data_IF_073036426750
#
_entry.id   IF_073036426750
#
_cell.length_a   1.000
_cell.length_b   1.000
_cell.length_c   1.000
_cell.angle_alpha   90.00
_cell.angle_beta   90.00
_cell.angle_gamma   90.00
#
_symmetry.space_group_name_H-M   'P 1'
#
loop_
_entity.id
_entity.type
_entity.pdbx_description
1 polymer ?
#
# COMPACT_ATOMS: atom_id res chain seq x y z
N UNK A 1 20.43 3.37 0.35
CA UNK A 1 18.70 3.30 -0.12
C UNK A 1 18.39 4.49 1.30
N UNK A 2 17.51 5.39 1.01
CA UNK A 2 17.31 6.35 2.00
C UNK A 2 15.92 5.39 2.95
N UNK A 3 16.20 5.47 3.96
CA UNK A 3 14.71 5.32 5.30
C UNK A 3 14.42 6.53 5.83
N UNK A 4 12.93 6.60 5.61
CA UNK A 4 12.33 7.34 6.49
C UNK A 4 12.26 7.66 8.74
N UNK A 5 12.59 5.91 8.81
CA UNK A 5 12.70 5.68 10.05
C UNK A 5 14.13 6.03 10.88
N UNK A 6 14.93 5.74 10.11
CA UNK A 6 16.34 6.38 10.22
C UNK A 6 16.56 7.86 10.36
N UNK A 7 15.99 8.88 9.51
CA UNK A 7 15.39 10.31 8.87
C UNK A 7 15.07 10.75 10.14
N UNK A 8 13.57 10.14 10.94
CA UNK A 8 12.68 10.68 11.91
C UNK A 8 13.88 10.18 13.44
N UNK A 9 14.44 8.73 13.56
CA UNK A 9 15.45 8.72 14.21
C UNK A 9 16.75 9.58 14.59
N UNK A 10 17.10 9.93 13.56
CA UNK A 10 18.33 11.17 13.69
C UNK A 10 17.95 12.47 13.65
N UNK A 11 17.08 12.90 13.43
CA UNK A 11 16.13 14.26 13.76
C UNK A 11 15.95 14.29 15.75
N UNK A 12 15.59 13.35 15.84
CA UNK A 12 14.84 13.19 17.08
C UNK A 12 16.03 12.90 18.05
N UNK A 13 17.04 12.14 17.58
CA UNK A 13 18.26 12.29 18.41
C UNK A 13 19.06 13.45 18.27
N UNK A 14 18.77 14.39 17.57
CA UNK A 14 19.46 15.94 17.14
C UNK A 14 18.61 17.04 18.11
N UNK A 15 17.83 16.54 18.74
CA UNK A 15 16.93 17.75 19.52
C UNK A 15 17.65 17.73 20.78
N UNK A 16 17.97 19.22 21.46
CA UNK A 16 17.94 19.38 22.71
C UNK A 16 17.34 18.06 23.68
N UNK A 17 18.29 17.61 24.83
CA UNK A 17 17.75 16.62 26.05
C UNK A 17 17.30 17.48 26.85
N UNK A 18 16.07 17.68 27.27
CA UNK A 18 15.52 18.53 28.45
C UNK A 18 16.35 18.50 29.59
N UNK A 19 16.98 16.73 29.94
CA UNK A 19 17.77 17.10 31.05
C UNK A 19 18.37 15.43 30.82
N UNK A 20 19.39 15.50 31.79
CA UNK A 20 20.06 14.11 31.65
C UNK A 20 19.52 13.10 32.31
N UNK A 21 18.49 13.37 33.03
CA UNK A 21 17.35 12.33 33.88
C UNK A 21 16.43 12.57 32.82
N UNK A 22 15.88 13.28 31.97
CA UNK A 22 14.70 13.18 31.06
C UNK A 22 14.48 12.17 30.51
N UNK A 23 13.27 11.83 30.09
CA UNK A 23 13.00 10.44 29.26
C UNK A 23 13.11 11.47 27.62
N UNK A 24 13.72 10.15 27.33
CA UNK A 24 14.43 10.40 25.69
C UNK A 24 13.55 10.99 24.62
N UNK A 25 13.82 12.19 23.94
CA UNK A 25 12.82 12.85 22.60
C UNK A 25 12.19 11.85 22.17
N UNK A 26 11.26 12.12 21.95
CA UNK A 26 9.94 10.90 21.20
C UNK A 26 9.85 11.85 20.10
N UNK A 27 9.70 10.98 18.79
CA UNK A 27 9.09 11.37 17.44
C UNK A 27 7.66 12.51 17.16
N UNK A 28 7.58 13.21 17.15
CA UNK A 28 6.05 13.91 16.36
C UNK A 28 6.10 13.85 14.90
N UNK A 29 4.24 13.93 14.68
CA UNK A 29 4.18 12.81 13.49
C UNK A 29 4.43 14.51 12.15
N UNK A 30 5.17 15.64 12.88
CA UNK A 30 5.91 16.66 11.82
C UNK A 30 7.52 15.96 10.97
N UNK A 31 7.96 14.67 12.18
CA UNK A 31 9.14 14.35 11.89
C UNK A 31 9.00 13.05 10.65
N UNK A 32 7.46 12.54 10.72
CA UNK A 32 7.49 11.71 9.73
C UNK A 32 7.04 12.49 8.92
N UNK A 33 6.33 13.43 8.74
CA UNK A 33 6.27 14.06 7.03
C UNK A 33 7.51 14.91 6.65
N UNK A 34 8.23 15.19 7.40
CA UNK A 34 9.75 15.77 7.13
C UNK A 34 10.20 14.79 6.09
N UNK A 35 10.50 13.45 6.99
CA UNK A 35 10.97 12.74 6.50
C UNK A 35 10.42 12.33 4.70
N UNK A 36 9.35 11.92 4.52
CA UNK A 36 8.79 12.38 3.20
C UNK A 36 8.64 12.94 2.69
N UNK A 37 9.01 14.84 2.48
CA UNK A 37 8.98 15.45 1.96
C UNK A 37 10.53 16.04 1.73
N UNK A 38 11.49 15.60 2.60
CA UNK A 38 12.92 15.41 2.28
C UNK A 38 13.30 14.57 1.48
N UNK A 39 13.45 12.97 1.32
CA UNK A 39 13.73 11.99 0.38
C UNK A 39 12.69 12.39 -0.66
N UNK A 40 11.58 13.07 -0.60
CA UNK A 40 10.93 12.91 -2.09
C UNK A 40 11.32 14.32 -2.79
N UNK A 41 12.51 15.39 -2.44
CA UNK A 41 12.96 16.11 -3.03
C UNK A 41 14.43 16.15 -3.36
N UNK A 42 14.92 15.69 -2.36
CA UNK A 42 16.49 15.53 -1.94
C UNK A 42 17.25 14.00 -1.79
N UNK A 43 16.45 12.98 -1.70
CA UNK A 43 16.97 11.52 -1.73
C UNK A 43 17.64 11.00 -2.83
N UNK A 44 18.52 10.52 -3.14
CA UNK A 44 19.46 10.28 -3.81
C UNK A 44 19.03 8.70 -4.52
N UNK A 45 18.22 8.09 -4.12
CA UNK A 45 17.11 6.99 -5.03
C UNK A 45 15.74 7.89 -5.28
N UNK A 46 15.76 8.68 -6.55
CA UNK A 46 14.35 9.28 -6.61
C UNK A 46 13.70 8.28 -7.03
N UNK A 47 14.05 6.93 -8.14
CA UNK A 47 12.91 6.47 -8.60
C UNK A 47 12.05 5.40 -7.92
N UNK A 48 12.63 5.50 -6.71
CA UNK A 48 12.68 4.45 -5.82
C UNK A 48 11.76 5.20 -4.62
N UNK A 49 11.56 6.21 -4.49
CA UNK A 49 10.48 7.04 -3.83
C UNK A 49 9.57 7.18 -4.54
N UNK A 50 9.32 7.60 -5.48
CA UNK A 50 8.28 7.62 -6.42
C UNK A 50 7.59 5.85 -6.53
N UNK A 51 8.57 4.93 -6.65
CA UNK A 51 7.82 4.03 -6.59
C UNK A 51 7.46 3.63 -5.63
N UNK A 52 7.82 3.84 -4.18
CA UNK A 52 7.13 3.61 -2.90
C UNK A 52 6.05 4.38 -2.75
N UNK A 53 6.08 5.55 -3.38
CA UNK A 53 4.53 6.55 -3.28
C UNK A 53 3.77 5.95 -3.92
N UNK A 54 3.94 5.82 -5.47
CA UNK A 54 2.61 4.70 -5.90
C UNK A 54 2.21 2.89 -5.41
N UNK A 55 3.43 2.83 -4.42
CA UNK A 55 3.09 1.54 -3.56
C UNK A 55 1.95 1.85 -2.39
N UNK A 56 2.02 2.99 -1.78
CA UNK A 56 1.35 3.48 -1.14
C UNK A 56 0.15 3.88 -0.92
N UNK A 57 0.28 4.52 -2.06
CA UNK A 57 -0.98 4.81 -3.26
C UNK A 57 -1.98 3.53 -3.50
N UNK A 58 -1.40 2.08 -3.40
CA UNK A 58 -2.18 0.53 -3.59
C UNK A 58 -2.46 0.05 -2.16
N UNK A 59 -1.52 -0.10 -1.41
CA UNK A 59 -1.48 -0.67 0.14
C UNK A 59 -1.64 0.80 0.65
N UNK A 60 -2.99 0.99 1.10
CA UNK A 60 -2.94 2.18 1.79
C UNK A 60 -3.11 1.94 3.09
N UNK A 61 -2.23 2.85 4.32
CA UNK A 61 -2.33 3.34 5.90
C UNK A 61 -2.78 4.85 6.03
N UNK A 62 -3.07 5.12 6.84
CA UNK A 62 -3.41 6.21 7.11
C UNK A 62 -3.19 7.08 8.31
N UNK A 63 -2.62 8.45 8.35
CA UNK A 63 -2.63 8.84 10.07
C UNK A 63 -3.92 9.29 10.72
N UNK A 64 -5.07 9.85 9.93
CA UNK A 64 -5.90 9.73 10.93
C UNK A 64 -6.90 8.64 11.23
N UNK A 65 -6.71 7.29 10.98
CA UNK A 65 -6.84 6.06 11.51
C UNK A 65 -5.77 5.36 12.62
N UNK A 66 -7.17 4.42 13.72
CA UNK A 66 -6.72 3.68 14.38
C UNK A 66 -5.11 4.54 15.43
N UNK A 67 -5.25 5.75 15.36
CA UNK A 67 -4.25 6.63 16.55
C UNK A 67 -3.10 6.94 15.92
N UNK A 68 -2.69 6.41 15.00
CA UNK A 68 -1.26 6.52 14.06
C UNK A 68 -0.76 7.71 13.84
N UNK A 69 -1.35 8.98 14.03
CA UNK A 69 -0.80 10.06 14.26
C UNK A 69 -0.52 10.23 15.37
N UNK A 70 -0.37 9.75 16.61
CA UNK A 70 0.15 9.73 17.79
C UNK A 70 1.40 8.17 17.87
N UNK A 71 1.19 7.67 16.86
CA UNK A 71 2.48 6.66 16.65
C UNK A 71 3.49 6.97 16.00
N UNK A 72 4.65 7.82 15.99
CA UNK A 72 5.45 8.54 14.95
C UNK A 72 6.32 7.28 14.85
N UNK A 73 6.74 6.31 15.23
CA UNK A 73 7.37 5.28 14.51
C UNK A 73 6.76 4.49 14.06
N UNK A 74 5.55 4.16 13.39
CA UNK A 74 4.80 3.24 12.90
C UNK A 74 4.68 3.77 11.01
N UNK A 75 4.13 4.64 10.90
CA UNK A 75 4.16 4.93 9.69
C UNK A 75 5.42 5.32 8.90
N UNK A 76 6.86 5.49 9.64
CA UNK A 76 8.14 5.68 8.80
C UNK A 76 8.64 3.99 8.98
N UNK A 77 8.20 3.58 9.73
CA UNK A 77 8.43 1.93 9.42
C UNK A 77 7.97 1.17 8.34
N UNK A 78 6.57 1.75 8.01
CA UNK A 78 5.50 0.99 7.24
C UNK A 78 6.22 1.60 5.49
N UNK A 79 6.48 2.65 5.70
CA UNK A 79 6.83 3.45 4.54
C UNK A 79 8.41 2.99 4.23
N UNK A 80 9.57 2.23 5.32
CA UNK A 80 10.30 2.02 4.90
C UNK A 80 10.29 0.86 4.05
N UNK A 81 9.38 -0.37 4.47
CA UNK A 81 8.96 -1.15 3.56
C UNK A 81 8.65 -0.98 2.48
N UNK A 82 7.22 -0.46 1.92
CA UNK A 82 7.66 0.10 0.72
C UNK A 82 8.57 0.41 -0.12
N UNK A 83 9.53 1.25 0.64
CA UNK A 83 10.99 1.57 -0.06
C UNK A 83 12.10 0.40 -0.20
N UNK A 84 12.07 -0.10 0.56
CA UNK A 84 12.77 -1.52 0.12
C UNK A 84 12.43 -2.42 -0.78
N UNK A 85 11.25 -2.47 -0.66
CA UNK A 85 10.27 -3.39 -1.57
C UNK A 85 10.12 -3.03 -3.34
N UNK A 86 9.97 -1.40 -3.30
CA UNK A 86 9.81 -1.10 -4.61
C UNK A 86 10.31 -1.48 -5.80
N UNK A 87 11.51 -2.14 -6.15
CA UNK A 87 12.43 -3.07 -6.72
C UNK A 87 12.39 -4.56 -5.94
N UNK A 88 11.49 -5.41 -5.41
CA UNK A 88 11.55 -6.54 -4.60
C UNK A 88 10.77 -7.40 -5.29
N UNK A 89 10.33 -8.28 -4.68
CA UNK A 89 9.23 -8.85 -5.47
C UNK A 89 7.46 -9.12 -4.66
N UNK A 90 6.54 -9.06 -5.46
CA UNK A 90 5.55 -8.57 -4.69
C UNK A 90 4.93 -9.61 -3.71
N UNK A 91 5.09 -10.62 -3.84
CA UNK A 91 5.11 -11.62 -2.73
C UNK A 91 5.39 -11.14 -1.81
N UNK A 92 6.86 -11.35 -1.17
CA UNK A 92 7.22 -10.43 -0.15
C UNK A 92 7.05 -9.09 0.17
N UNK A 93 6.49 -8.00 -0.30
CA UNK A 93 5.98 -6.95 -0.27
C UNK A 93 4.67 -7.03 0.67
N UNK A 94 3.85 -8.08 0.16
CA UNK A 94 2.85 -8.81 0.82
C UNK A 94 2.62 -8.87 2.39
N UNK A 95 3.44 -10.10 2.73
CA UNK A 95 3.98 -10.62 3.73
C UNK A 95 4.25 -9.39 4.76
N UNK A 96 5.15 -8.70 4.15
CA UNK A 96 6.04 -7.57 4.87
C UNK A 96 4.76 -6.61 5.50
N UNK A 97 3.97 -6.35 4.38
CA UNK A 97 2.55 -5.11 5.08
C UNK A 97 1.53 -5.57 5.64
N UNK A 98 1.35 -7.54 5.31
CA UNK A 98 0.07 -8.13 6.08
C UNK A 98 0.64 -8.03 7.59
N UNK A 99 1.65 -8.06 8.07
CA UNK A 99 2.45 -8.57 9.33
C UNK A 99 3.07 -7.27 10.08
N UNK A 100 3.31 -6.12 9.16
CA UNK A 100 3.15 -4.30 9.78
C UNK A 100 2.20 -3.79 10.75
N UNK A 101 2.51 -3.27 12.19
CA UNK A 101 1.73 -3.23 12.91
C UNK A 101 0.87 -1.97 12.47
N UNK A 102 1.78 -0.98 11.37
CA UNK A 102 0.32 0.21 11.14
C UNK A 102 -0.54 -0.20 10.37
N UNK A 103 -0.37 -1.43 9.56
CA UNK A 103 -1.37 -1.73 8.49
C UNK A 103 -2.36 -2.76 9.35
N UNK A 104 -1.64 -3.84 9.97
CA UNK A 104 -2.56 -4.64 11.30
C UNK A 104 -3.36 -3.40 12.18
N UNK A 105 -3.02 -2.66 12.56
CA UNK A 105 -3.73 -1.78 13.34
C UNK A 105 -5.09 -0.79 12.45
N UNK A 106 -4.68 -0.29 11.24
CA UNK A 106 -5.60 0.22 10.14
C UNK A 106 -6.60 -0.68 9.53
N UNK A 107 -6.08 -1.76 9.88
CA UNK A 107 -7.18 -2.79 9.25
C UNK A 107 -7.96 -3.89 9.80
N UNK A 108 -7.43 -3.28 11.08
CA UNK A 108 -8.01 -4.39 12.49
C UNK A 108 -7.51 -5.71 12.26
N UNK A 109 -6.76 -6.21 11.61
CA UNK A 109 -6.22 -7.30 11.72
C UNK A 109 -5.26 -7.71 12.90
N UNK A 110 -4.79 -6.63 13.26
CA UNK A 110 -3.98 -6.74 14.53
C UNK A 110 -4.66 -6.98 15.97
N UNK A 111 -4.65 -7.59 16.89
CA UNK A 111 -5.59 -8.39 18.04
C UNK A 111 -6.87 -8.67 17.62
N UNK A 112 -6.99 -9.04 15.81
CA UNK A 112 -8.17 -9.66 15.83
C UNK A 112 -8.09 -11.49 16.37
N UNK A 113 -9.12 -11.98 16.59
CA UNK A 113 -9.09 -12.85 17.64
C UNK A 113 -10.03 -14.05 16.76
N UNK A 114 -9.95 -15.39 16.83
CA UNK A 114 -10.87 -16.28 16.61
C UNK A 114 -12.21 -16.61 17.24
N UNK A 115 -13.10 -16.86 16.38
CA UNK A 115 -14.62 -16.99 16.57
C UNK A 115 -14.49 -17.79 18.28
N UNK A 116 -15.78 -17.10 18.80
CA UNK A 116 -16.03 -17.94 20.71
C UNK A 116 -17.53 -18.24 20.45
N UNK A 117 -17.99 -19.23 21.71
CA UNK A 117 -19.39 -19.44 21.58
C UNK A 117 -20.33 -17.92 22.29
N UNK A 118 -19.47 -16.93 22.67
CA UNK A 118 -20.46 -15.59 22.59
C UNK A 118 -20.38 -14.68 21.96
N UNK A 119 -20.40 -15.49 20.57
CA UNK A 119 -20.47 -14.39 19.17
C UNK A 119 -19.25 -13.59 18.86
N UNK A 120 -18.31 -13.59 19.54
CA UNK A 120 -17.18 -13.00 18.74
C UNK A 120 -17.11 -13.83 17.34
N UNK A 121 -16.50 -13.11 16.41
CA UNK A 121 -15.69 -13.02 14.93
C UNK A 121 -14.80 -12.37 14.71
N UNK A 122 -13.65 -13.68 13.94
CA UNK A 122 -12.22 -12.79 13.26
C UNK A 122 -12.74 -11.33 12.32
N UNK A 123 -11.78 -10.44 12.61
CA UNK A 123 -12.07 -9.15 11.68
C UNK A 123 -12.38 -8.88 10.33
N UNK A 124 -12.94 -8.87 9.28
CA UNK A 124 -13.11 -9.05 7.77
C UNK A 124 -12.35 -8.10 7.10
N UNK A 125 -12.00 -6.68 7.84
CA UNK A 125 -11.30 -5.68 6.98
C UNK A 125 -9.66 -6.21 6.49
N UNK A 126 -8.78 -6.92 6.78
CA UNK A 126 -7.90 -6.67 6.11
C UNK A 126 -7.95 -7.97 5.36
N UNK A 127 -8.36 -9.13 5.29
CA UNK A 127 -8.66 -9.98 4.52
C UNK A 127 -9.64 -9.43 3.29
N UNK A 128 -10.94 -8.51 3.09
CA UNK A 128 -11.40 -7.56 2.15
C UNK A 128 -10.49 -7.13 1.40
N UNK A 129 -9.56 -6.21 1.88
CA UNK A 129 -9.07 -4.78 1.72
C UNK A 129 -7.80 -5.79 0.86
N UNK A 130 -6.99 -7.06 1.31
CA UNK A 130 -5.82 -7.75 0.86
C UNK A 130 -6.42 -8.25 -0.65
N UNK A 131 -8.10 -8.73 -0.40
CA UNK A 131 -8.33 -9.08 -2.07
C UNK A 131 -8.60 -8.05 -2.95
N UNK A 132 -9.52 -7.21 -2.61
CA UNK A 132 -10.34 -6.38 -2.86
C UNK A 132 -9.34 -4.97 -3.67
N UNK A 133 -8.46 -4.41 -2.65
CA UNK A 133 -7.50 -3.48 -3.20
C UNK A 133 -6.24 -4.00 -3.35
N UNK A 134 -5.51 -4.86 -2.88
CA UNK A 134 -4.26 -4.73 -2.44
C UNK A 134 -4.04 -6.36 -3.53
N UNK A 135 -4.61 -6.89 -4.30
CA UNK A 135 -4.32 -7.89 -4.66
C UNK A 135 -4.91 -8.51 -6.26
N UNK A 136 -6.35 -8.57 -6.00
CA UNK A 136 -7.06 -9.11 -6.89
C UNK A 136 -8.25 -8.37 -7.44
N UNK A 137 -9.06 -7.58 -6.82
CA UNK A 137 -10.28 -6.72 -7.08
C UNK A 137 -11.23 -7.26 -7.08
N UNK A 138 -12.34 -6.82 -7.51
CA UNK A 138 -13.80 -7.69 -6.98
C UNK A 138 -14.12 -8.52 -8.17
N UNK A 139 -13.52 -8.43 -9.72
CA UNK A 139 -14.00 -8.76 -10.62
C UNK A 139 -12.89 -9.93 -11.51
N UNK A 140 -13.00 -10.71 -11.68
CA UNK A 140 -12.42 -11.29 -12.78
C UNK A 140 -11.85 -11.11 -13.93
N UNK A 141 -10.15 -10.53 -14.32
CA UNK A 141 -9.82 -10.26 -15.35
C UNK A 141 -9.02 -11.06 -16.20
N UNK A 142 -9.20 -10.97 -17.79
CA UNK A 142 -8.06 -10.98 -18.79
C UNK A 142 -6.99 -10.42 -18.27
N UNK A 143 -6.12 -10.69 -19.12
CA UNK A 143 -4.60 -10.02 -18.45
C UNK A 143 -4.35 -9.11 -19.50
N UNK A 144 -5.26 -8.61 -20.05
CA UNK A 144 -5.24 -6.96 -20.55
C UNK A 144 -6.09 -5.91 -19.68
N UNK A 145 -6.49 -6.97 -18.54
CA UNK A 145 -6.93 -6.03 -17.95
C UNK A 145 -8.53 -5.89 -17.97
N UNK A 146 -8.85 -6.08 -19.25
CA UNK A 146 -10.54 -6.46 -19.45
C UNK A 146 -11.29 -7.00 -18.34
N UNK A 147 -12.59 -6.90 -18.30
CA UNK A 147 -13.57 -7.73 -17.15
C UNK A 147 -13.72 -9.06 -18.42
N UNK A 148 -13.64 -10.49 -17.26
CA UNK A 148 -14.36 -11.30 -17.83
C UNK A 148 -15.68 -12.05 -17.64
N UNK A 149 -16.42 -12.19 -18.82
CA UNK A 149 -17.70 -11.98 -18.50
C UNK A 149 -18.47 -13.19 -18.50
N UNK A 150 -19.61 -13.60 -17.94
CA UNK A 150 -20.37 -14.73 -17.65
C UNK A 150 -20.92 -14.99 -18.77
N UNK A 151 -21.83 -16.00 -19.18
CA UNK A 151 -22.95 -16.02 -20.27
C UNK A 151 -24.32 -15.16 -20.43
N UNK A 152 -24.06 -14.82 -19.62
CA UNK A 152 -24.99 -13.38 -19.44
C UNK A 152 -24.71 -12.17 -19.47
N UNK A 153 -23.27 -12.00 -19.96
CA UNK A 153 -22.26 -10.45 -20.02
C UNK A 153 -22.20 -10.35 -18.82
N UNK A 154 -22.59 -10.46 -18.06
CA UNK A 154 -22.17 -10.14 -16.28
C UNK A 154 -20.63 -10.45 -16.01
N UNK A 155 -20.23 -9.39 -15.35
CA UNK A 155 -18.50 -9.74 -14.64
C UNK A 155 -18.51 -10.80 -13.70
N UNK A 156 -17.51 -11.57 -13.61
CA UNK A 156 -17.38 -12.48 -12.54
C UNK A 156 -16.77 -12.22 -11.47
N UNK A 157 -17.52 -12.37 -10.48
CA UNK A 157 -16.82 -11.88 -9.09
C UNK A 157 -15.31 -13.12 -8.72
N UNK A 158 -14.51 -12.48 -8.00
CA UNK A 158 -13.30 -13.08 -7.67
C UNK A 158 -13.71 -13.92 -6.34
N UNK A 159 -14.05 -13.28 -5.87
CA UNK A 159 -14.84 -14.09 -4.58
C UNK A 159 -15.47 -13.87 -3.93
N UNK A 160 -16.70 -14.60 -3.16
CA UNK A 160 -17.76 -14.73 -1.97
C UNK A 160 -17.23 -14.36 -0.67
N UNK A 161 -18.53 -14.28 0.07
CA UNK A 161 -18.47 -13.95 1.75
C UNK A 161 -17.68 -14.94 1.88
N UNK A 162 -17.83 -16.34 1.26
CA UNK A 162 -17.19 -17.24 2.67
C UNK A 162 -15.77 -17.33 2.86
N UNK A 163 -15.65 -16.74 1.65
CA UNK A 163 -13.71 -16.46 1.23
C UNK A 163 -13.49 -15.64 2.42
N UNK A 164 -14.12 -14.69 2.43
CA UNK A 164 -13.80 -13.81 3.87
C UNK A 164 -13.75 -14.18 4.80
N UNK A 165 -14.71 -15.08 5.42
CA UNK A 165 -14.75 -15.48 6.75
C UNK A 165 -13.79 -16.49 6.79
N UNK A 166 -13.13 -17.29 5.75
CA UNK A 166 -12.43 -18.48 6.11
C UNK A 166 -10.82 -17.56 6.43
N UNK A 167 -10.40 -16.53 4.68
CA UNK A 167 -9.67 -15.70 5.63
C UNK A 167 -9.36 -14.69 6.54
N UNK A 168 -10.63 -14.44 6.98
CA UNK A 168 -10.15 -14.33 8.19
C UNK A 168 -10.00 -14.94 9.64
N UNK A 169 -10.49 -15.82 9.60
CA UNK A 169 -10.32 -17.03 11.03
C UNK A 169 -9.02 -17.21 10.47
N UNK A 170 -8.08 -17.29 9.38
CA UNK A 170 -6.67 -17.56 9.05
C UNK A 170 -5.76 -16.60 9.21
N UNK A 171 -6.56 -15.23 9.39
CA UNK A 171 -5.54 -14.41 9.94
C UNK A 171 -5.59 -13.40 11.34
N UNK A 172 -6.13 -14.44 12.63
CA UNK A 172 -6.04 -14.37 13.80
C UNK A 172 -5.05 -14.02 14.53
N UNK A 173 -4.94 -13.82 15.78
CA UNK A 173 -3.85 -14.13 16.49
C UNK A 173 -2.69 -13.25 16.71
N UNK A 174 -2.59 -11.97 15.53
CA UNK A 174 -1.72 -11.76 15.49
C UNK A 174 -2.05 -10.31 16.80
N UNK A 175 -0.77 -10.16 17.18
CA UNK A 175 -0.67 -8.54 18.23
C UNK A 175 0.86 -8.15 17.79
N UNK A 176 1.40 -6.91 18.69
CA UNK A 176 2.56 -5.72 18.61
C UNK A 176 3.59 -7.06 18.57
N UNK A 177 4.85 -6.70 18.54
CA UNK A 177 6.35 -6.79 18.08
C UNK A 177 6.49 -6.43 19.81
N UNK A 178 6.73 -7.10 20.74
CA UNK A 178 7.58 -6.84 22.26
C UNK A 178 8.76 -7.71 22.95
N UNK A 179 8.85 -6.77 23.92
CA UNK A 179 9.82 -7.18 24.51
C UNK A 179 9.13 -7.96 25.86
N UNK A 180 10.28 -9.24 26.18
CA UNK A 180 9.87 -9.91 27.16
C UNK A 180 8.78 -10.72 26.69
N UNK A 181 7.93 -11.95 27.68
CA UNK A 181 7.58 -13.13 27.41
C UNK A 181 5.86 -12.45 26.44
N UNK A 182 5.78 -12.34 25.08
CA UNK A 182 4.67 -11.71 24.22
C UNK A 182 3.25 -12.18 25.10
N UNK A 183 2.58 -11.32 25.33
CA UNK A 183 0.86 -11.07 25.50
C UNK A 183 0.17 -10.98 24.30
N UNK A 184 -0.87 -11.35 24.24
CA UNK A 184 -2.04 -10.28 23.38
C UNK A 184 -2.18 -9.03 23.13
N UNK A 185 -2.51 -8.42 24.66
CA UNK A 185 -2.76 -7.03 25.09
C UNK A 185 -1.68 -6.47 25.83
N UNK A 186 -0.52 -6.02 25.01
CA UNK A 186 0.76 -5.76 25.58
C UNK A 186 0.12 -4.27 26.05
N UNK A 187 0.91 -3.66 26.97
CA UNK A 187 0.17 -2.13 27.31
C UNK A 187 1.49 -1.19 26.68
N UNK A 188 1.00 -0.45 26.34
CA UNK A 188 1.17 0.75 25.35
C UNK A 188 3.19 0.88 25.38
N UNK A 189 3.79 0.84 26.84
CA UNK A 189 5.17 0.69 26.76
C UNK A 189 5.98 -0.56 26.08
N UNK A 190 5.23 -1.67 26.08
CA UNK A 190 6.24 -2.86 25.05
C UNK A 190 5.24 -3.32 24.08
N UNK A 191 4.50 -2.11 23.48
CA UNK A 191 4.59 -2.08 21.63
C UNK A 191 5.56 -1.80 21.22
N UNK A 192 5.85 -2.53 20.11
CA UNK A 192 6.87 -2.06 19.02
C UNK A 192 6.54 -2.18 18.08
N UNK A 193 5.80 -0.75 17.64
CA UNK A 193 5.98 -0.50 16.28
C UNK A 193 6.75 -0.36 14.91
N UNK A 194 8.20 -0.98 15.38
CA UNK A 194 8.92 -0.76 14.45
C UNK A 194 9.29 -2.61 13.67
N UNK A 195 8.87 -3.29 14.67
CA UNK A 195 9.11 -4.61 14.24
C UNK A 195 7.82 -5.26 13.73
N UNK A 196 8.11 -6.14 12.97
CA UNK A 196 6.66 -7.55 12.59
C UNK A 196 5.64 -7.82 13.42
N UNK A 197 4.31 -8.00 13.42
CA UNK A 197 3.30 -8.67 14.48
C UNK A 197 3.76 -9.61 14.65
N UNK A 198 3.37 -10.36 15.87
CA UNK A 198 3.92 -11.84 16.65
C UNK A 198 2.59 -12.31 16.65
N UNK A 199 2.22 -14.06 16.92
CA UNK A 199 1.21 -14.71 17.23
C UNK A 199 1.50 -14.50 18.40
N UNK A 200 0.74 -14.95 18.86
CA UNK A 200 -0.24 -15.66 20.13
C UNK A 200 -1.41 -16.56 19.95
N UNK A 201 -0.65 -17.94 19.88
CA UNK A 201 -1.45 -19.05 19.50
C UNK A 201 -2.52 -18.95 19.81
N UNK A 202 -2.82 -19.45 21.06
CA UNK A 202 -4.48 -19.08 22.01
C UNK A 202 -5.40 -18.43 21.19
N UNK A 203 -5.06 -17.40 20.71
CA UNK A 203 -6.31 -16.53 20.19
C UNK A 203 -5.93 -16.84 18.31
N UNK A 204 -5.45 -17.73 17.75
CA UNK A 204 -5.68 -18.09 16.49
C UNK A 204 -6.63 -19.21 16.12
N UNK A 205 -7.31 -19.31 14.95
CA UNK A 205 -8.21 -20.36 14.84
C UNK A 205 -7.38 -21.47 14.16
N UNK A 206 -7.95 -22.69 14.98
CA UNK A 206 -7.12 -23.45 14.32
C UNK A 206 -8.07 -24.64 13.62
N UNK A 207 -9.12 -23.97 13.36
CA UNK A 207 -10.31 -25.08 12.42
C UNK A 207 -9.57 -25.25 11.27
N UNK A 208 -10.37 -26.01 10.66
CA UNK A 208 -10.04 -25.98 8.69
C UNK A 208 -10.74 -24.83 8.10
N UNK A 209 -9.90 -24.22 7.72
CA UNK A 209 -10.87 -23.21 6.65
C UNK A 209 -10.79 -22.83 5.12
N UNK A 210 -11.94 -23.15 4.47
CA UNK A 210 -11.50 -23.23 3.12
C UNK A 210 -11.15 -21.06 2.45
N UNK A 211 -10.41 -21.06 1.68
CA UNK A 211 -9.88 -19.55 1.19
C UNK A 211 -10.18 -19.82 -0.42
N UNK A 212 -9.59 -18.59 -0.90
CA UNK A 212 -9.48 -17.95 -2.20
C UNK A 212 -9.05 -19.18 -2.92
N UNK A 213 -10.04 -19.29 -4.10
CA UNK A 213 -9.79 -20.71 -5.01
C UNK A 213 -10.21 -21.85 -4.73
N UNK A 214 -10.92 -22.14 -3.76
CA UNK A 214 -11.05 -23.16 -3.11
C UNK A 214 -10.03 -24.00 -2.15
N UNK A 215 -9.11 -23.08 -1.84
CA UNK A 215 -8.12 -23.96 -1.11
C UNK A 215 -8.60 -24.50 0.12
N UNK A 216 -8.14 -25.21 0.73
CA UNK A 216 -8.93 -26.28 2.17
C UNK A 216 -7.02 -25.36 2.83
N UNK A 217 -7.50 -24.77 4.46
CA UNK A 217 -6.46 -24.83 5.39
C UNK A 217 -6.86 -26.21 5.92
N UNK A 218 -6.10 -27.36 6.38
CA UNK A 218 -6.42 -27.99 7.73
C UNK A 218 -6.14 -27.88 8.86
N UNK A 219 -7.09 -28.45 9.53
CA UNK A 219 -6.99 -27.88 11.26
C UNK A 219 -5.84 -28.38 11.64
N UNK A 220 -5.56 -27.86 12.84
CA UNK A 220 -4.51 -27.75 13.20
C UNK A 220 -3.10 -27.29 13.32
N UNK A 221 -3.28 -26.69 12.02
CA UNK A 221 -2.12 -25.85 11.61
C UNK A 221 -1.73 -24.54 12.80
N UNK A 222 -0.68 -23.90 12.31
CA UNK A 222 -0.03 -22.34 13.24
C UNK A 222 -0.58 -21.21 12.42
N UNK A 223 -0.85 -20.38 12.72
CA UNK A 223 -0.82 -18.44 12.41
C UNK A 223 0.22 -18.85 10.74
N UNK A 224 1.53 -19.06 11.42
CA UNK A 224 2.55 -18.74 10.17
C UNK A 224 1.78 -19.79 8.76
N UNK A 225 1.54 -20.64 9.33
CA UNK A 225 1.17 -21.80 8.25
C UNK A 225 0.12 -21.08 7.47
N UNK A 226 -1.02 -21.37 8.20
CA UNK A 226 -2.36 -20.41 7.50
C UNK A 226 -1.72 -18.87 6.94
N UNK A 227 -1.11 -18.04 7.83
CA UNK A 227 -0.84 -16.73 6.68
C UNK A 227 0.00 -17.29 5.51
N UNK A 228 0.93 -18.38 5.31
CA UNK A 228 1.97 -18.40 4.04
C UNK A 228 1.33 -18.97 3.14
N UNK A 229 0.19 -19.99 3.34
CA UNK A 229 -1.02 -20.89 2.61
C UNK A 229 -2.06 -19.61 2.27
N UNK A 230 -2.15 -18.92 2.47
CA UNK A 230 -3.20 -17.35 2.21
C UNK A 230 -2.42 -16.37 1.42
N UNK A 231 -1.19 -16.32 1.31
CA UNK A 231 -0.71 -14.66 0.86
C UNK A 231 -0.52 -15.56 -0.44
N UNK A 232 0.07 -17.18 -0.31
CA UNK A 232 1.27 -18.17 -1.39
C UNK A 232 -0.64 -17.93 -2.60
N UNK A 233 -1.52 -18.33 -2.45
CA UNK A 233 -2.81 -18.78 -2.56
C UNK A 233 -3.21 -17.24 -3.63
N UNK A 234 -3.22 -15.87 -2.57
CA UNK A 234 -3.33 -14.69 -3.05
C UNK A 234 -2.62 -14.57 -4.33
N UNK A 235 -1.17 -14.80 -4.31
CA UNK A 235 -0.40 -14.22 -4.78
C UNK A 235 -0.37 -15.04 -6.22
N UNK A 236 -0.55 -16.09 -6.36
CA UNK A 236 -0.77 -17.17 -7.31
C UNK A 236 -2.37 -16.61 -8.25
N UNK A 237 -3.54 -15.76 -7.44
CA UNK A 237 -4.19 -15.73 -8.53
C UNK A 237 -4.03 -14.99 -9.53
N UNK A 238 -4.49 -15.23 -10.72
CA UNK A 238 -4.46 -14.71 -12.59
C UNK A 238 -4.81 -13.21 -12.35
N UNK A 239 -5.66 -12.92 -11.22
CA UNK A 239 -5.86 -11.31 -11.34
C UNK A 239 -4.88 -10.52 -10.61
N UNK A 240 -3.49 -10.93 -10.08
CA UNK A 240 -2.72 -10.07 -9.64
C UNK A 240 -1.79 -9.46 -10.56
N UNK A 241 -1.76 -10.07 -11.61
CA UNK A 241 -0.59 -9.47 -12.48
C UNK A 241 -1.48 -8.59 -13.30
N UNK A 242 -2.52 -8.38 -14.09
CA UNK A 242 -3.39 -7.52 -14.71
C UNK A 242 -3.67 -5.81 -13.97
N UNK A 243 -4.33 -6.53 -12.48
CA UNK A 243 -4.91 -5.33 -11.40
C UNK A 243 -4.02 -4.92 -11.22
N UNK A 244 -2.49 -5.29 -10.29
CA UNK A 244 -1.31 -4.41 -9.91
C UNK A 244 -0.59 -3.81 -11.29
N UNK A 245 -0.54 -4.42 -11.98
CA UNK A 245 0.01 -3.31 -13.42
C UNK A 245 -0.51 -2.59 -13.80
N UNK A 246 -1.93 -2.36 -13.93
CA UNK A 246 -2.76 -1.72 -14.30
C UNK A 246 -2.53 -0.44 -13.15
N UNK A 247 -2.93 -0.28 -11.81
CA UNK A 247 -2.82 0.45 -10.56
C UNK A 247 -0.70 0.93 -10.78
N UNK A 248 -0.04 0.24 -11.14
CA UNK A 248 1.34 0.49 -11.09
C UNK A 248 1.76 1.81 -12.66
N UNK A 249 0.99 1.48 -13.58
CA UNK A 249 0.74 1.90 -14.99
C UNK A 249 0.05 3.87 -14.84
N UNK A 250 -0.99 3.23 -14.16
CA UNK A 250 -2.02 4.62 -13.65
C UNK A 250 -1.16 5.47 -12.38
N UNK A 251 -0.51 4.83 -11.76
CA UNK A 251 0.53 5.98 -10.52
C UNK A 251 1.61 6.35 -11.13
N UNK A 252 1.82 5.61 -11.98
CA UNK A 252 3.63 6.00 -13.06
C UNK A 252 3.09 6.62 -14.11
N UNK A 253 2.68 6.91 -15.05
CA UNK A 253 2.72 7.04 -16.41
C UNK A 253 1.33 7.70 -16.52
N UNK A 254 0.08 6.83 -16.53
CA UNK A 254 -1.13 7.12 -17.40
C UNK A 254 -2.07 6.80 -16.99
N UNK A 255 -3.16 7.81 -17.12
CA UNK A 255 -4.92 7.46 -16.04
C UNK A 255 -5.35 6.09 -16.77
N UNK A 256 -5.55 6.20 -18.58
CA UNK A 256 -5.62 5.49 -19.20
C UNK A 256 -4.84 4.65 -20.15
N UNK A 257 -4.05 3.19 -19.40
CA UNK A 257 -3.21 3.04 -19.72
C UNK A 257 -4.18 2.22 -21.38
N UNK A 258 -3.42 1.92 -22.59
CA UNK A 258 -4.06 0.81 -23.34
C UNK A 258 -4.71 -0.86 -23.06
N UNK A 259 -5.24 -1.47 -23.27
CA UNK A 259 -5.07 -2.99 -23.09
C UNK A 259 -4.23 -3.65 -22.99
N UNK A 260 -3.12 -3.55 -24.79
CA UNK A 260 -2.03 -4.03 -24.64
C UNK A 260 -1.16 -3.36 -23.85
N UNK A 261 -0.91 -2.45 -23.07
CA UNK A 261 0.06 -1.73 -22.39
C UNK A 261 -0.55 -2.92 -20.84
N UNK A 262 -1.45 -2.80 -20.66
CA UNK A 262 -1.47 -3.60 -19.32
C UNK A 262 -1.26 -4.94 -19.14
N UNK A 263 -1.37 -5.63 -20.77
CA UNK A 263 -0.84 -6.93 -21.07
C UNK A 263 0.39 -7.44 -20.93
N UNK A 264 1.10 -6.26 -21.77
CA UNK A 264 2.75 -6.70 -21.58
C UNK A 264 3.27 -6.77 -20.65
N UNK A 265 2.94 -5.27 -19.63
CA UNK A 265 3.32 -5.32 -18.05
C UNK A 265 3.10 -6.15 -17.17
N UNK A 266 1.81 -6.80 -17.00
CA UNK A 266 0.84 -8.16 -16.51
C UNK A 266 1.71 -9.22 -17.06
N UNK A 267 2.24 -9.67 -18.49
CA UNK A 267 2.84 -10.54 -18.37
C UNK A 267 4.42 -10.92 -17.95
N UNK A 268 5.32 -9.57 -18.02
CA UNK A 268 6.29 -9.48 -16.92
C UNK A 268 6.18 -9.72 -15.52
N UNK A 269 5.03 -9.12 -14.99
CA UNK A 269 4.21 -9.87 -13.58
C UNK A 269 4.59 -11.25 -13.31
N UNK A 270 3.70 -11.75 -14.47
CA UNK A 270 3.97 -13.03 -14.35
C UNK A 270 4.52 -13.94 -14.69
N UNK A 271 5.42 -13.38 -15.25
CA UNK A 271 6.69 -14.54 -15.56
C UNK A 271 7.84 -12.92 -15.76
N UNK A 272 9.30 -12.53 -15.43
CA UNK A 272 10.19 -11.49 -15.86
C UNK A 272 11.29 -12.16 -16.88
N UNK A 273 10.88 -13.44 -17.24
CA UNK A 273 11.55 -13.49 -18.36
C UNK A 273 12.65 -15.05 -17.86
N UNK A 274 12.66 -14.80 -16.26
CA UNK A 274 13.49 -15.88 -15.78
C UNK A 274 12.67 -16.65 -14.64
N UNK A 275 11.71 -17.11 -15.07
CA UNK A 275 10.63 -18.16 -14.45
C UNK A 275 10.26 -17.10 -13.35
N UNK A 276 10.34 -16.40 -12.70
CA UNK A 276 9.49 -15.32 -11.56
C UNK A 276 8.88 -14.55 -11.68
N UNK A 277 7.33 -14.70 -11.09
CA UNK A 277 6.52 -13.81 -10.98
C UNK A 277 6.82 -12.91 -9.51
N UNK A 278 6.35 -11.54 -10.05
CA UNK A 278 6.10 -10.54 -8.95
C UNK A 278 7.68 -9.68 -8.58
N UNK A 279 8.71 -10.18 -9.77
CA UNK A 279 9.67 -9.39 -9.82
C UNK A 279 9.36 -7.51 -10.14
N UNK A 280 9.12 -6.36 -8.87
CA UNK A 280 8.39 -5.28 -9.23
C UNK A 280 9.85 -4.56 -9.80
N UNK A 281 10.91 -4.98 -9.92
CA UNK A 281 12.46 -4.34 -10.73
C UNK A 281 11.71 -4.66 -12.37
N UNK A 282 11.43 -5.84 -12.49
CA UNK A 282 11.41 -6.26 -13.61
C UNK A 282 10.09 -5.43 -14.33
N UNK A 283 8.75 -5.58 -13.68
CA UNK A 283 7.74 -4.56 -13.96
C UNK A 283 7.90 -3.24 -13.95
N UNK A 284 8.11 -2.72 -12.90
CA UNK A 284 8.32 -1.00 -12.96
C UNK A 284 9.45 -0.87 -14.40
N UNK A 285 10.24 -1.75 -14.49
CA UNK A 285 11.03 -1.18 -15.69
C UNK A 285 10.22 -1.73 -17.06
N UNK A 286 9.53 -2.55 -16.98
CA UNK A 286 8.60 -2.75 -18.70
C UNK A 286 7.65 -1.86 -18.46
N UNK A 287 7.09 -1.16 -17.56
CA UNK A 287 6.37 0.35 -17.62
C UNK A 287 6.98 1.21 -18.12
N UNK A 288 7.93 2.07 -16.95
CA UNK A 288 9.01 2.99 -17.65
C UNK A 288 9.76 3.19 -19.31
N UNK A 289 9.49 1.67 -19.86
CA UNK A 289 9.79 1.30 -21.10
C UNK A 289 9.08 1.03 -22.09
N UNK A 290 8.07 0.93 -21.80
CA UNK A 290 6.81 0.41 -22.80
C UNK A 290 6.54 1.71 -23.85
N UNK A 291 6.20 1.05 -25.15
CA UNK A 291 6.15 1.79 -26.33
C UNK A 291 4.58 2.89 -25.70
N UNK A 292 3.94 2.86 -24.97
CA UNK A 292 2.94 3.60 -24.53
C UNK A 292 3.16 4.53 -23.79
N UNK A 293 4.23 4.43 -22.80
CA UNK A 293 5.39 4.98 -22.33
C UNK A 293 6.36 6.27 -22.63
N UNK A 294 6.76 5.99 -24.09
CA UNK A 294 7.70 6.47 -24.95
C UNK A 294 7.53 6.96 -26.18
N UNK A 295 6.74 6.02 -26.68
CA UNK A 295 6.41 6.42 -27.92
C UNK A 295 5.27 7.56 -28.73
N UNK A 296 4.95 7.32 -29.96
CA UNK A 296 3.58 8.09 -30.29
C UNK A 296 2.55 8.25 -29.49
N UNK A 297 2.01 7.62 -28.78
CA UNK A 297 0.84 7.17 -28.20
C UNK A 297 0.80 8.12 -27.20
N UNK A 298 1.85 8.41 -26.47
CA UNK A 298 1.77 9.89 -25.54
C UNK A 298 1.09 11.26 -26.06
N UNK A 299 1.04 10.96 -27.67
CA UNK A 299 -0.21 12.27 -28.59
C UNK A 299 -0.78 12.13 -28.82
N UNK A 300 -1.56 10.58 -28.06
CA UNK A 300 -3.14 10.49 -28.67
C UNK A 300 -4.04 11.10 -27.42
N UNK A 301 -5.24 11.52 -27.85
CA UNK A 301 -6.41 12.23 -27.03
C UNK A 301 -6.05 10.88 -25.65
N UNK A 302 -6.48 11.42 -24.39
CA UNK A 302 -6.67 10.54 -23.24
C UNK A 302 -5.08 10.16 -22.78
N UNK A 303 -4.06 10.61 -23.31
CA UNK A 303 -2.66 10.10 -22.91
C UNK A 303 -2.55 11.14 -21.90
N UNK A 304 -1.16 10.39 -20.77
CA UNK A 304 -0.55 10.66 -19.76
C UNK A 304 -1.73 11.05 -18.48
N UNK A 305 -1.43 11.78 -17.52
CA UNK A 305 -2.28 11.78 -16.52
C UNK A 305 -2.05 13.57 -15.74
N UNK A 306 -2.69 13.73 -15.04
CA UNK A 306 -2.62 14.84 -13.83
C UNK A 306 -1.46 14.52 -13.64
N UNK A 307 -0.46 15.37 -12.72
CA UNK A 307 -0.07 15.22 -11.97
C UNK A 307 0.07 15.69 -10.93
N UNK A 308 -0.15 14.76 -9.72
CA UNK A 308 -0.87 14.66 -8.66
C UNK A 308 0.37 16.02 -7.65
N UNK A 309 -0.87 16.70 -6.72
CA UNK A 309 -0.52 17.89 -5.94
C UNK A 309 1.27 17.81 -5.21
N UNK A 310 0.99 16.60 -4.38
CA UNK A 310 2.34 16.86 -4.09
C UNK A 310 3.63 16.56 -4.83
N UNK A 311 3.17 16.09 -5.90
CA UNK A 311 4.44 15.30 -6.85
C UNK A 311 4.53 17.09 -7.79
N UNK A 312 3.69 18.19 -7.62
CA UNK A 312 3.61 18.92 -8.79
C UNK A 312 4.86 19.38 -7.83
N UNK A 313 4.81 19.54 -6.55
CA UNK A 313 5.64 20.60 -5.39
C UNK A 313 6.96 20.23 -5.39
N UNK A 314 7.16 18.70 -5.09
CA UNK A 314 8.44 18.03 -5.16
C UNK A 314 8.94 18.34 -6.43
N UNK A 315 8.28 18.04 -7.65
CA UNK A 315 8.73 18.05 -9.11
C UNK A 315 9.68 19.72 -9.16
N UNK A 316 9.06 21.00 -8.71
CA UNK A 316 9.11 22.27 -8.86
C UNK A 316 10.55 22.22 -8.31
N UNK A 317 10.17 22.08 -6.84
CA UNK A 317 11.79 21.85 -5.62
C UNK A 317 12.77 21.59 -6.38
N UNK A 318 12.61 20.89 -6.74
CA UNK A 318 13.87 19.90 -7.64
C UNK A 318 14.17 20.41 -8.71
N UNK A 319 13.23 21.24 -9.92
CA UNK A 319 13.63 21.90 -10.99
C UNK A 319 14.73 22.62 -10.63
N UNK A 320 13.86 23.83 -9.60
CA UNK A 320 15.22 24.83 -8.99
C UNK A 320 16.23 24.66 -7.94
N UNK A 321 16.19 23.13 -7.84
CA UNK A 321 17.19 22.86 -7.16
C UNK A 321 17.17 23.57 -5.59
N UNK A 322 16.23 23.69 -5.45
CA UNK A 322 15.96 24.18 -3.37
C UNK A 322 16.76 23.20 -3.06
N UNK A 323 16.89 24.43 -1.73
CA UNK A 323 18.08 23.53 -0.89
C UNK A 323 17.86 23.81 0.38
N UNK A 324 17.95 23.73 1.72
CA UNK A 324 17.14 23.53 3.19
C UNK A 324 18.83 23.98 4.32
N UNK A 325 18.96 25.33 4.79
CA UNK A 325 19.95 25.12 5.59
C UNK A 325 20.29 23.98 6.85
N UNK A 326 19.14 23.28 7.00
CA UNK A 326 19.10 22.14 7.91
C UNK A 326 19.07 20.90 6.99
N UNK A 327 19.36 20.82 6.04
CA UNK A 327 19.15 19.14 4.94
C UNK A 327 17.93 18.73 5.31
N UNK A 328 16.83 19.37 5.74
CA UNK A 328 15.50 19.16 5.78
C UNK A 328 14.07 19.71 5.34
N UNK A 329 13.37 19.46 4.63
CA UNK A 329 11.97 19.82 3.89
C UNK A 329 11.23 19.51 4.76
N UNK A 330 10.40 21.06 5.82
CA UNK A 330 9.35 20.78 6.62
C UNK A 330 8.41 21.58 5.54
N UNK A 331 6.85 20.60 5.32
CA UNK A 331 6.16 21.28 5.05
C UNK A 331 4.85 21.19 6.67
N UNK A 332 4.20 21.65 6.49
CA UNK A 332 3.39 21.37 7.76
C UNK A 332 1.83 21.75 6.96
N UNK A 333 1.08 20.44 7.27
CA UNK A 333 -0.42 20.51 7.39
C UNK A 333 -0.52 20.89 5.49
N UNK A 334 0.21 19.85 4.57
CA UNK A 334 0.31 19.83 3.27
C UNK A 334 -0.97 19.91 2.83
N UNK A 335 -1.90 18.68 3.51
CA UNK A 335 -3.27 18.89 3.23
C UNK A 335 -4.19 19.59 2.90
N UNK A 336 -4.06 20.53 4.08
CA UNK A 336 -4.64 21.82 3.91
C UNK A 336 -4.84 22.43 2.42
N UNK A 337 -3.55 22.54 1.78
CA UNK A 337 -3.35 23.11 0.78
C UNK A 337 -3.06 22.62 -0.20
N UNK A 338 -3.07 21.39 -0.50
CA UNK A 338 -2.61 20.38 -1.68
C UNK A 338 -3.79 19.72 -2.05
N UNK A 339 -4.85 19.11 -0.75
CA UNK A 339 -6.18 18.46 -0.87
C UNK A 339 -4.92 16.71 -0.58
N UNK A 340 -3.91 16.67 -0.30
CA UNK A 340 -2.93 15.79 -0.66
C UNK A 340 -1.98 15.79 0.56
N UNK A 341 -1.67 14.52 1.39
CA UNK A 341 -0.52 14.44 2.00
C UNK A 341 -0.20 13.07 2.13
N UNK A 342 1.28 12.55 1.94
CA UNK A 342 2.14 11.36 2.31
C UNK A 342 1.14 10.58 3.79
N UNK A 343 0.68 9.68 3.77
CA UNK A 343 -0.01 8.87 4.41
C UNK A 343 -0.94 9.45 5.43
N UNK A 344 -1.54 10.41 4.48
CA UNK A 344 -2.79 11.23 5.20
C UNK A 344 -3.56 10.62 4.35
N UNK A 345 -4.13 9.49 4.07
CA UNK A 345 -5.34 8.87 3.21
C UNK A 345 -6.55 9.24 4.18
N UNK A 346 -7.51 9.61 3.15
CA UNK A 346 -8.94 9.79 3.91
C UNK A 346 -9.78 9.23 3.80
N UNK A 347 -9.42 7.61 3.06
CA UNK A 347 -10.45 6.74 2.95
C UNK A 347 -9.38 5.20 2.73
N UNK A 348 -9.98 3.81 2.82
CA UNK A 348 -8.79 2.95 2.15
C UNK A 348 -8.81 2.66 0.55
N UNK A 349 -9.60 3.95 0.28
CA UNK A 349 -9.34 3.82 -1.47
C UNK A 349 -8.35 5.01 -1.74
N UNK A 350 -7.77 5.07 -0.61
CA UNK A 350 -6.72 6.24 -0.63
C UNK A 350 -7.18 8.27 -0.95
N UNK A 351 -6.43 8.72 -1.73
CA UNK A 351 -6.93 10.34 -2.13
C UNK A 351 -8.27 10.27 -3.14
N UNK A 352 -8.05 9.20 -4.10
CA UNK A 352 -8.80 9.40 -5.27
C UNK A 352 -8.73 8.05 -6.03
N UNK A 353 -9.73 7.21 -6.35
CA UNK A 353 -9.97 5.58 -7.36
C UNK A 353 -9.72 5.67 -8.53
N UNK A 354 -9.14 4.48 -8.83
CA UNK A 354 -8.41 4.45 -10.05
C UNK A 354 -9.23 4.62 -11.26
N UNK A 355 -10.59 4.85 -10.69
CA UNK A 355 -12.04 4.41 -11.83
C UNK A 355 -12.48 5.88 -12.38
N UNK A 356 -12.24 7.02 -11.02
CA UNK A 356 -12.85 8.54 -11.11
C UNK A 356 -12.90 8.80 -12.45
N UNK A 357 -14.24 9.33 -13.16
CA UNK A 357 -14.04 9.95 -14.31
C UNK A 357 -14.56 11.38 -14.15
N UNK A 358 -14.14 12.63 -14.43
CA UNK A 358 -14.04 13.42 -14.12
C UNK A 358 -15.75 14.23 -14.90
N UNK A 359 -16.51 14.54 -14.58
CA UNK A 359 -17.83 15.07 -15.33
C UNK A 359 -17.65 15.87 -16.41
N UNK A 360 -18.56 15.57 -17.81
CA UNK A 360 -17.58 16.68 -18.64
C UNK A 360 -17.18 15.97 -20.02
N UNK A 361 -16.17 16.60 -20.94
CA UNK A 361 -15.62 15.63 -22.01
C UNK A 361 -14.85 14.82 -21.63
N UNK A 362 -14.15 14.79 -20.37
CA UNK A 362 -13.52 13.55 -20.03
C UNK A 362 -14.11 12.11 -19.79
N UNK A 363 -15.37 12.12 -19.07
CA UNK A 363 -15.96 11.13 -18.94
C UNK A 363 -17.28 10.71 -20.31
N UNK A 364 -17.27 12.07 -21.01
CA UNK A 364 -18.28 11.74 -22.54
C UNK A 364 -17.24 11.32 -23.22
N UNK A 365 -15.82 11.08 -23.40
CA UNK A 365 -14.90 10.42 -24.14
C UNK A 365 -14.99 9.16 -23.50
N UNK A 366 -15.21 8.87 -22.51
CA UNK A 366 -15.19 7.09 -21.64
C UNK A 366 -13.69 7.18 -20.78
N UNK A 367 -12.43 8.24 -20.64
CA UNK A 367 -11.72 8.28 -20.18
C UNK A 367 -12.02 8.30 -18.99
N UNK A 368 -11.10 8.04 -18.12
CA UNK A 368 -10.49 8.10 -16.63
C UNK A 368 -9.62 9.15 -16.13
N UNK A 369 -9.77 9.86 -14.92
CA UNK A 369 -9.08 11.25 -14.56
C UNK A 369 -8.80 11.09 -13.27
N UNK A 370 -8.71 9.83 -12.34
CA UNK A 370 -8.21 9.38 -10.82
C UNK A 370 -7.50 10.89 -9.88
N UNK A 371 -6.95 11.40 -10.38
CA UNK A 371 -6.45 12.56 -9.72
C UNK A 371 -7.23 13.66 -9.44
N UNK A 372 -8.50 14.16 -10.64
CA UNK A 372 -9.34 15.20 -10.57
C UNK A 372 -10.15 14.89 -9.83
N UNK A 373 -10.53 13.93 -8.80
CA UNK A 373 -11.41 13.56 -7.82
C UNK A 373 -10.85 14.97 -6.76
N UNK A 374 -9.26 14.97 -6.31
CA UNK A 374 -9.00 15.52 -5.32
C UNK A 374 -8.67 17.23 -5.95
N UNK A 375 -8.59 17.42 -7.71
CA UNK A 375 -7.98 18.46 -8.06
C UNK A 375 -9.23 19.73 -8.20
N UNK A 376 -9.49 20.88 -7.57
CA UNK A 376 -9.81 21.53 -8.04
C UNK A 376 -9.25 23.03 -8.65
N UNK A 377 -9.73 24.19 -8.89
CA UNK A 377 -8.84 25.16 -9.60
C UNK A 377 -7.84 25.97 -8.26
N UNK A 378 -8.56 25.79 -6.99
CA UNK A 378 -7.52 25.91 -6.04
C UNK A 378 -6.53 25.26 -5.67
N UNK A 379 -6.68 23.65 -5.71
CA UNK A 379 -5.63 22.80 -5.31
C UNK A 379 -3.98 22.81 -6.54
N UNK A 380 -5.16 23.03 -7.69
CA UNK A 380 -4.01 23.05 -9.00
C UNK A 380 -3.20 24.53 -9.17
N UNK A 381 -3.65 25.45 -8.52
CA UNK A 381 -3.13 26.69 -9.11
C UNK A 381 -1.61 27.24 -8.39
#
# INVERSE_FOLDING_TARGET
MSSHLAHVAAVVAALPSPSPSATPNQPILQHTRDAWWTHAIAGPDQLRQRVAFALHEILVVSINSAGLGGRPYALPTYYDVLVRNAFGNYRQLLEEITLNPAMGAYLNMLQSQKADARGRLPNENYPRELLQLFSIGLYNLNLDGSLTLGSDGSPIATYQQDVILGMSAALTGWTYGQTGTPVFYPGVARQDWRAPMVNIASYHDTNAKQILSGVALPAGQTAEQDLRTTLDTVFAHPNVGPFISRQLIQRLVTSNPSPGYVYRVASVFNNNGQGVRGDLKAVIRAILVDYDARGEARTSQGAGKQREPVLRVTNLLRAFKASSPSGRFSMRNAYASLAQEAMFSPTVFNFFTPDYQRPGAIAAAGLKSPEFEITTETTVA
#
